data_IF_928317566286
#
_entry.id   IF_928317566286
#
_cell.length_a   1.000
_cell.length_b   1.000
_cell.length_c   1.000
_cell.angle_alpha   90.00
_cell.angle_beta   90.00
_cell.angle_gamma   90.00
#
_symmetry.space_group_name_H-M   'P 1'
#
loop_
_entity.id
_entity.type
_entity.pdbx_description
1 polymer ?
#
# COMPACT_ATOMS: atom_id res chain seq x y z
N UNK A 1 -12.24 -28.49 -13.55
CA UNK A 1 -13.46 -28.61 -13.78
C UNK A 1 -12.73 -29.22 -15.50
N UNK A 2 -13.44 -30.40 -15.63
CA UNK A 2 -13.18 -31.14 -16.79
C UNK A 2 -13.18 -30.17 -18.37
N UNK A 3 -12.26 -30.05 -19.32
CA UNK A 3 -12.04 -29.00 -19.85
C UNK A 3 -13.13 -30.30 -20.99
N UNK A 4 -14.26 -29.64 -21.54
CA UNK A 4 -14.77 -30.15 -22.31
C UNK A 4 -16.04 -29.71 -22.91
N UNK A 5 -16.70 -29.56 -24.20
CA UNK A 5 -17.46 -29.33 -25.19
C UNK A 5 -18.85 -28.85 -23.98
N UNK A 6 -19.58 -29.24 -23.33
CA UNK A 6 -20.51 -29.18 -22.37
C UNK A 6 -19.85 -27.75 -21.39
N UNK A 7 -18.87 -27.88 -20.74
CA UNK A 7 -18.33 -26.50 -20.23
C UNK A 7 -18.19 -25.50 -20.42
N UNK A 8 -17.61 -25.65 -22.04
CA UNK A 8 -18.02 -24.83 -22.87
C UNK A 8 -18.97 -23.82 -23.21
N UNK A 9 -20.32 -24.74 -23.63
CA UNK A 9 -21.02 -24.26 -23.87
C UNK A 9 -21.94 -23.47 -22.62
N UNK A 10 -21.82 -24.06 -21.64
CA UNK A 10 -22.43 -23.57 -20.29
C UNK A 10 -21.59 -22.24 -19.55
N UNK A 11 -20.28 -22.23 -20.35
CA UNK A 11 -19.63 -20.79 -19.54
C UNK A 11 -19.97 -19.61 -20.60
N UNK A 12 -19.93 -19.73 -22.15
CA UNK A 12 -20.46 -19.05 -22.85
C UNK A 12 -21.63 -18.51 -23.28
N UNK A 13 -22.23 -18.93 -23.06
CA UNK A 13 -24.22 -18.58 -22.98
C UNK A 13 -24.33 -16.95 -22.96
N UNK A 14 -23.60 -16.30 -23.43
CA UNK A 14 -23.69 -14.58 -23.17
C UNK A 14 -24.40 -14.08 -24.25
N UNK A 15 -24.67 -12.36 -24.52
CA UNK A 15 -25.69 -11.98 -25.59
C UNK A 15 -24.98 -12.61 -27.15
N UNK A 16 -23.74 -12.49 -26.95
CA UNK A 16 -23.28 -12.67 -28.25
C UNK A 16 -23.34 -13.63 -29.06
N UNK A 17 -23.54 -14.75 -28.18
CA UNK A 17 -24.04 -16.28 -29.05
C UNK A 17 -22.58 -16.89 -28.86
N UNK A 18 -22.95 -18.27 -28.09
CA UNK A 18 -21.80 -19.49 -28.44
C UNK A 18 -20.83 -19.63 -29.70
N UNK A 19 -21.81 -19.57 -30.64
CA UNK A 19 -21.11 -19.43 -32.15
C UNK A 19 -20.28 -18.41 -32.11
N UNK A 20 -20.31 -17.14 -31.95
CA UNK A 20 -18.87 -16.03 -31.96
C UNK A 20 -18.33 -16.46 -30.78
N UNK A 21 -18.12 -17.09 -29.46
CA UNK A 21 -17.15 -17.46 -28.51
C UNK A 21 -15.87 -18.43 -29.30
N UNK A 22 -17.11 -19.65 -30.02
CA UNK A 22 -16.28 -20.47 -31.07
C UNK A 22 -15.58 -20.35 -31.72
N UNK A 23 -15.88 -19.36 -32.81
CA UNK A 23 -15.04 -18.57 -33.95
C UNK A 23 -13.55 -17.70 -33.15
N UNK A 24 -14.05 -17.30 -32.17
CA UNK A 24 -13.05 -16.02 -31.37
C UNK A 24 -11.76 -17.02 -30.72
N UNK A 25 -12.08 -18.47 -30.23
CA UNK A 25 -11.22 -19.48 -29.44
C UNK A 25 -10.59 -19.60 -30.82
N UNK A 26 -11.03 -20.16 -31.90
CA UNK A 26 -10.41 -21.12 -33.11
C UNK A 26 -9.46 -20.16 -33.82
N UNK A 27 -9.98 -18.46 -33.90
CA UNK A 27 -9.02 -17.87 -34.04
C UNK A 27 -7.75 -17.78 -33.32
N UNK A 28 -7.63 -17.59 -31.81
CA UNK A 28 -6.23 -17.43 -31.21
C UNK A 28 -6.00 -18.78 -31.51
N UNK A 29 -6.35 -19.80 -30.88
CA UNK A 29 -4.85 -20.99 -31.65
C UNK A 29 -4.62 -20.92 -32.83
N UNK A 30 -5.27 -20.40 -34.01
CA UNK A 30 -4.75 -20.29 -35.20
C UNK A 30 -3.25 -19.44 -35.21
N UNK A 31 -3.78 -18.25 -34.72
CA UNK A 31 -2.45 -17.11 -34.45
C UNK A 31 -1.19 -17.79 -33.55
N UNK A 32 -1.67 -18.12 -32.52
CA UNK A 32 -0.38 -19.16 -31.99
C UNK A 32 0.39 -20.24 -32.18
N UNK A 33 -0.59 -21.14 -32.87
CA UNK A 33 0.00 -22.09 -33.73
C UNK A 33 0.78 -21.66 -34.66
N UNK A 34 0.71 -20.82 -35.53
CA UNK A 34 1.24 -20.74 -36.96
C UNK A 34 1.34 -19.17 -37.05
N UNK A 35 1.55 -17.98 -36.03
CA UNK A 35 1.56 -16.62 -36.72
C UNK A 35 2.46 -16.43 -34.92
N UNK A 36 2.62 -16.87 -34.19
CA UNK A 36 3.30 -16.52 -33.22
C UNK A 36 5.16 -16.17 -33.38
N UNK A 37 5.88 -16.51 -34.22
CA UNK A 37 6.89 -16.61 -35.19
C UNK A 37 6.81 -15.35 -36.01
N UNK A 38 6.19 -15.22 -36.36
CA UNK A 38 5.63 -14.29 -37.64
C UNK A 38 6.43 -12.40 -37.23
N UNK A 39 7.07 -11.76 -38.03
CA UNK A 39 7.66 -10.57 -37.58
C UNK A 39 6.66 -9.33 -38.63
N UNK A 40 6.27 -9.76 -39.67
CA UNK A 40 5.42 -8.71 -40.40
C UNK A 40 3.79 -8.96 -40.48
N UNK A 41 3.31 -10.35 -40.58
CA UNK A 41 2.18 -10.56 -40.57
C UNK A 41 1.81 -11.27 -39.18
N UNK A 42 1.27 -10.24 -38.61
CA UNK A 42 0.60 -11.06 -36.53
C UNK A 42 -1.02 -10.62 -36.84
N UNK A 43 -1.30 -9.92 -37.64
CA UNK A 43 -3.37 -9.86 -37.15
C UNK A 43 -3.91 -10.25 -38.23
N UNK A 44 -4.65 -11.28 -37.97
CA UNK A 44 -6.09 -11.31 -39.03
C UNK A 44 -6.60 -10.74 -39.08
N UNK A 45 -7.14 -10.08 -40.57
CA UNK A 45 -7.79 -8.84 -40.74
C UNK A 45 -8.62 -9.83 -42.20
N UNK A 46 -9.94 -9.30 -41.54
CA UNK A 46 -11.33 -9.78 -41.97
C UNK A 46 -11.18 -8.88 -43.64
N UNK A 47 -11.69 -9.12 -44.41
CA UNK A 47 -11.53 -8.95 -45.78
C UNK A 47 -13.40 -8.93 -45.96
N UNK A 48 -14.47 -8.32 -46.36
CA UNK A 48 -15.79 -8.26 -46.42
C UNK A 48 -15.70 -8.63 -47.86
N UNK A 49 -15.05 -8.55 -48.79
CA UNK A 49 -14.96 -9.12 -50.34
C UNK A 49 -14.39 -10.31 -50.99
N UNK A 50 -14.31 -11.39 -49.82
CA UNK A 50 -13.85 -12.42 -49.79
C UNK A 50 -14.88 -13.77 -48.57
N UNK A 51 -15.83 -13.80 -49.60
CA UNK A 51 -17.43 -14.54 -48.55
C UNK A 51 -16.98 -16.12 -48.61
N UNK A 52 -15.94 -16.87 -48.81
CA UNK A 52 -15.29 -17.90 -48.65
C UNK A 52 -14.61 -18.34 -47.38
N UNK A 53 -13.69 -16.86 -47.20
CA UNK A 53 -13.02 -17.23 -45.96
C UNK A 53 -13.22 -16.10 -44.44
N UNK A 54 -12.63 -16.27 -44.24
CA UNK A 54 -13.45 -15.56 -42.45
C UNK A 54 -11.86 -14.48 -42.29
N UNK A 55 -10.97 -15.06 -42.95
CA UNK A 55 -9.98 -13.61 -42.89
C UNK A 55 -9.38 -13.66 -44.15
N UNK A 56 -8.21 -12.67 -44.58
CA UNK A 56 -7.43 -12.68 -45.91
C UNK A 56 -6.58 -14.30 -45.81
N UNK A 57 -5.86 -15.16 -46.38
CA UNK A 57 -4.92 -15.49 -46.38
C UNK A 57 -3.13 -14.76 -45.77
N UNK A 58 -3.20 -15.52 -44.62
CA UNK A 58 -2.12 -15.28 -44.03
C UNK A 58 -0.94 -15.71 -44.76
N UNK A 59 0.53 -15.09 -45.07
CA UNK A 59 2.03 -15.83 -44.95
C UNK A 59 2.30 -16.45 -43.61
N UNK A 60 2.67 -17.87 -43.57
CA UNK A 60 3.64 -18.47 -42.33
C UNK A 60 4.79 -17.81 -42.74
N UNK A 61 5.24 -17.35 -41.91
CA UNK A 61 7.28 -17.10 -42.30
C UNK A 61 7.87 -18.35 -42.26
N UNK A 62 7.43 -18.73 -41.07
CA UNK A 62 8.14 -20.07 -40.89
C UNK A 62 8.39 -21.00 -41.57
N UNK A 63 7.14 -21.77 -42.17
CA UNK A 63 6.65 -22.32 -43.52
C UNK A 63 6.99 -22.36 -44.31
N UNK A 64 6.74 -21.17 -44.46
CA UNK A 64 7.36 -20.47 -46.40
C UNK A 64 5.71 -20.34 -46.89
N UNK A 65 4.36 -20.14 -46.36
CA UNK A 65 3.05 -20.70 -47.13
C UNK A 65 2.15 -19.94 -46.64
N UNK A 66 1.35 -19.62 -47.88
CA UNK A 66 -0.29 -18.67 -47.86
C UNK A 66 -1.17 -20.08 -47.00
N UNK A 67 -1.57 -19.54 -45.88
CA UNK A 67 -2.48 -20.02 -45.10
C UNK A 67 -3.92 -19.30 -44.99
N UNK A 68 -5.17 -20.14 -45.67
CA UNK A 68 -6.35 -19.41 -45.01
C UNK A 68 -6.90 -19.95 -44.25
N UNK A 69 -8.04 -19.40 -43.35
CA UNK A 69 -8.54 -19.81 -42.05
C UNK A 69 -9.66 -19.48 -42.44
N UNK A 70 -10.48 -19.99 -41.49
CA UNK A 70 -11.97 -20.28 -41.48
C UNK A 70 -13.09 -21.60 -40.61
N UNK A 71 -13.32 -20.29 -39.19
CA UNK A 71 -13.72 -21.29 -38.35
C UNK A 71 -15.58 -21.17 -38.39
N UNK A 72 -16.26 -21.94 -38.52
CA UNK A 72 -17.54 -21.89 -38.45
C UNK A 72 -18.39 -23.22 -37.00
N UNK A 73 -19.25 -22.75 -36.74
CA UNK A 73 -20.39 -23.01 -35.49
C UNK A 73 -21.67 -23.30 -36.15
N UNK A 74 -21.48 -24.83 -36.49
CA UNK A 74 -22.57 -25.79 -36.93
C UNK A 74 -23.55 -26.07 -35.81
N UNK A 75 -25.10 -26.05 -35.77
CA UNK A 75 -25.72 -26.82 -35.49
C UNK A 75 -26.13 -27.87 -35.34
N UNK A 76 -26.04 -28.80 -36.04
CA UNK A 76 -26.59 -29.81 -36.64
C UNK A 76 -25.56 -31.02 -36.69
N UNK A 77 -26.05 -32.10 -36.12
CA UNK A 77 -25.24 -33.35 -36.12
C UNK A 77 -24.43 -33.26 -37.70
N UNK A 78 -23.01 -32.82 -37.10
CA UNK A 78 -21.57 -33.18 -38.69
C UNK A 78 -20.91 -33.74 -37.73
N UNK A 79 -20.83 -35.55 -37.76
CA UNK A 79 -19.59 -35.28 -37.13
C UNK A 79 -18.36 -35.26 -37.67
N UNK A 80 -17.76 -34.32 -37.17
CA UNK A 80 -16.46 -33.31 -36.79
C UNK A 80 -15.15 -34.61 -36.73
N UNK A 81 -14.76 -34.93 -37.13
CA UNK A 81 -13.43 -36.04 -36.47
C UNK A 81 -12.53 -35.01 -36.27
N UNK A 82 -12.60 -33.82 -35.58
CA UNK A 82 -11.28 -33.02 -34.78
C UNK A 82 -11.63 -32.61 -33.56
N UNK A 83 -12.90 -32.94 -32.95
CA UNK A 83 -13.13 -32.33 -31.77
C UNK A 83 -12.09 -32.43 -30.32
N UNK A 84 -11.65 -33.66 -30.55
CA UNK A 84 -10.62 -34.21 -29.43
C UNK A 84 -9.28 -32.78 -29.74
N UNK A 85 -8.72 -32.92 -30.82
CA UNK A 85 -7.28 -32.37 -30.80
C UNK A 85 -7.38 -30.80 -30.20
N UNK A 86 -8.36 -30.11 -30.78
CA UNK A 86 -8.66 -28.82 -29.97
C UNK A 86 -8.68 -29.26 -28.97
N UNK A 87 -9.49 -29.40 -28.04
CA UNK A 87 -9.21 -29.74 -26.63
C UNK A 87 -7.80 -30.38 -25.91
N UNK A 88 -7.37 -30.86 -26.43
CA UNK A 88 -6.38 -31.32 -26.58
C UNK A 88 -5.10 -30.32 -26.38
N UNK A 89 -4.77 -29.57 -27.28
CA UNK A 89 -4.01 -28.68 -27.42
C UNK A 89 -4.23 -27.42 -26.55
N UNK A 90 -5.51 -27.15 -26.24
CA UNK A 90 -5.97 -26.15 -24.65
C UNK A 90 -5.55 -26.42 -23.49
N UNK A 91 -5.50 -28.60 -23.38
CA UNK A 91 -5.08 -28.93 -22.29
C UNK A 91 -3.68 -28.97 -21.91
N UNK A 92 -3.01 -29.20 -23.29
CA UNK A 92 -1.92 -29.24 -23.22
C UNK A 92 -0.39 -28.35 -23.50
N UNK A 93 -1.02 -27.53 -24.33
CA UNK A 93 -0.58 -26.47 -25.00
C UNK A 93 -0.64 -24.62 -24.73
N UNK A 94 -1.87 -24.50 -24.50
CA UNK A 94 -2.18 -23.36 -23.77
C UNK A 94 -3.61 -23.47 -22.78
N UNK A 95 -3.03 -23.54 -21.58
CA UNK A 95 -3.94 -23.79 -20.51
C UNK A 95 -4.40 -22.67 -20.11
N UNK A 96 -4.22 -21.48 -20.38
CA UNK A 96 -5.00 -19.98 -19.84
C UNK A 96 -6.25 -19.89 -20.73
N UNK A 97 -6.65 -20.57 -22.51
CA UNK A 97 -7.60 -20.43 -22.76
C UNK A 97 -8.50 -21.36 -22.11
N UNK A 98 -8.25 -22.76 -21.81
CA UNK A 98 -8.83 -23.21 -21.31
C UNK A 98 -9.41 -22.37 -19.73
N UNK A 99 -9.00 -21.79 -19.18
CA UNK A 99 -9.19 -20.16 -17.96
C UNK A 99 -10.02 -19.32 -18.66
N UNK A 100 -10.07 -19.27 -19.63
CA UNK A 100 -10.85 -18.02 -20.23
C UNK A 100 -12.11 -18.55 -20.97
N UNK A 101 -12.10 -19.27 -21.56
CA UNK A 101 -13.39 -20.14 -22.29
C UNK A 101 -14.10 -21.53 -21.28
N UNK A 102 -13.31 -22.07 -20.63
CA UNK A 102 -13.95 -22.94 -20.03
C UNK A 102 -13.83 -23.17 -18.49
N UNK A 103 -13.27 -21.74 -17.57
CA UNK A 103 -13.68 -21.70 -16.36
C UNK A 103 -13.03 -22.45 -15.47
N UNK A 104 -11.51 -22.69 -16.09
CA UNK A 104 -10.94 -23.82 -15.21
C UNK A 104 -10.03 -22.90 -14.45
N UNK A 105 -10.64 -23.15 -13.04
CA UNK A 105 -10.00 -21.54 -11.67
C UNK A 105 -9.15 -22.68 -10.98
N UNK A 106 -8.47 -23.61 -11.56
CA UNK A 106 -7.10 -24.25 -10.88
C UNK A 106 -6.26 -22.99 -10.96
N UNK A 107 -5.77 -21.97 -9.98
CA UNK A 107 -4.49 -21.00 -10.02
C UNK A 107 -3.44 -21.83 -9.29
N UNK A 108 -2.67 -22.62 -9.87
CA UNK A 108 -1.39 -23.21 -9.52
C UNK A 108 -0.76 -22.15 -9.03
N UNK A 109 0.05 -22.52 -8.04
CA UNK A 109 1.42 -21.59 -8.15
C UNK A 109 2.89 -21.33 -8.83
N UNK A 110 2.55 -22.20 -9.53
CA UNK A 110 3.48 -22.45 -10.79
C UNK A 110 2.77 -21.27 -11.85
N UNK A 111 1.59 -21.30 -11.95
CA UNK A 111 0.78 -19.89 -12.63
C UNK A 111 1.79 -18.51 -12.07
N UNK A 112 0.96 -18.41 -10.88
CA UNK A 112 1.98 -17.04 -10.35
C UNK A 112 3.02 -16.85 -10.23
N UNK A 113 4.14 -17.94 -10.41
CA UNK A 113 5.38 -17.77 -10.50
C UNK A 113 5.86 -17.67 -11.62
N UNK A 114 5.19 -18.04 -12.74
CA UNK A 114 5.52 -17.76 -14.46
C UNK A 114 4.61 -16.61 -14.45
N UNK A 115 3.40 -16.30 -13.78
CA UNK A 115 3.05 -14.97 -14.83
C UNK A 115 3.76 -13.53 -13.93
N UNK A 116 4.08 -13.57 -12.40
CA UNK A 116 5.10 -12.88 -12.03
C UNK A 116 6.70 -12.61 -12.82
N UNK A 117 6.70 -13.70 -13.09
CA UNK A 117 8.17 -13.52 -13.80
C UNK A 117 8.37 -12.86 -14.64
N UNK A 118 7.02 -13.19 -15.95
CA UNK A 118 6.97 -12.43 -16.79
C UNK A 118 6.53 -11.03 -16.75
N UNK A 119 5.74 -10.45 -16.14
CA UNK A 119 5.33 -9.06 -15.64
C UNK A 119 6.66 -8.40 -15.20
N UNK A 120 7.49 -9.25 -14.38
CA UNK A 120 8.70 -8.46 -14.34
C UNK A 120 9.89 -8.03 -15.01
N UNK A 121 9.72 -9.21 -15.94
CA UNK A 121 10.55 -9.11 -17.18
C UNK A 121 10.43 -7.94 -17.99
N UNK A 122 8.88 -7.90 -18.38
CA UNK A 122 7.80 -6.77 -19.26
C UNK A 122 8.14 -5.14 -18.97
N UNK A 123 8.26 -4.96 -16.95
CA UNK A 123 8.74 -4.07 -16.50
C UNK A 123 10.75 -3.55 -16.59
N UNK A 124 11.30 -4.50 -17.55
CA UNK A 124 12.72 -4.49 -17.48
C UNK A 124 13.42 -3.46 -16.42
N UNK A 125 13.81 -2.58 -17.11
CA UNK A 125 15.24 -1.86 -16.11
C UNK A 125 14.54 -0.68 -15.48
N UNK A 126 13.03 -0.81 -15.62
CA UNK A 126 12.41 0.49 -15.14
C UNK A 126 12.18 -0.09 -13.07
N UNK A 127 12.17 -1.45 -13.44
CA UNK A 127 12.01 -1.61 -11.82
C UNK A 127 13.09 -2.11 -11.43
N UNK A 128 13.47 -1.04 -10.35
CA UNK A 128 14.63 -1.06 -9.30
C UNK A 128 14.31 -1.49 -8.12
N UNK A 129 14.30 -2.43 -7.85
CA UNK A 129 14.46 -3.25 -6.37
C UNK A 129 15.18 -2.82 -5.31
N UNK A 130 15.96 -1.64 -5.35
CA UNK A 130 16.44 -1.10 -4.42
C UNK A 130 16.45 0.07 -4.39
N UNK A 131 14.68 0.49 -4.95
CA UNK A 131 13.90 1.49 -5.11
C UNK A 131 13.13 1.03 -4.05
N UNK A 132 13.00 0.32 -3.30
CA UNK A 132 12.21 -0.51 -2.16
C UNK A 132 12.47 0.55 -0.76
N UNK A 133 12.66 1.76 -1.12
CA UNK A 133 12.99 3.10 0.16
C UNK A 133 11.81 2.33 0.46
N UNK A 134 11.88 2.35 2.27
CA UNK A 134 10.56 2.88 3.20
C UNK A 134 10.59 4.01 3.22
N UNK A 135 9.54 4.71 2.30
CA UNK A 135 9.10 6.21 2.29
C UNK A 135 8.00 5.97 3.27
N UNK A 136 7.40 7.57 3.61
CA UNK A 136 6.32 7.47 4.40
C UNK A 136 4.90 7.05 3.90
N UNK A 137 5.45 6.82 2.59
CA UNK A 137 4.18 6.04 1.92
C UNK A 137 3.82 4.43 2.20
N UNK A 138 5.53 4.04 2.40
CA UNK A 138 5.18 2.65 2.63
C UNK A 138 4.36 2.23 3.74
N UNK A 139 4.83 3.13 4.82
CA UNK A 139 3.52 3.52 6.57
C UNK A 139 2.79 3.19 6.59
N UNK A 140 2.07 4.73 5.60
CA UNK A 140 0.91 4.99 5.00
C UNK A 140 0.12 3.97 4.45
N UNK A 141 0.36 2.83 3.36
CA UNK A 141 -0.33 2.24 2.46
C UNK A 141 -0.11 0.73 3.48
N UNK A 142 0.96 0.71 4.40
CA UNK A 142 0.71 -0.67 5.34
C UNK A 142 0.06 0.01 6.67
N UNK A 143 -0.30 0.96 6.85
CA UNK A 143 -1.47 1.41 7.91
C UNK A 143 -2.94 0.70 7.61
N UNK A 144 -3.00 1.92 5.84
CA UNK A 144 -4.22 1.33 5.32
C UNK A 144 -4.50 -0.23 5.29
N UNK A 145 -3.78 -1.26 4.74
CA UNK A 145 -3.88 -2.36 4.62
C UNK A 145 -4.15 -3.87 5.52
N UNK A 146 -3.58 -2.44 6.83
CA UNK A 146 -3.93 -3.18 8.31
C UNK A 146 -2.94 -4.74 8.08
N UNK A 147 -1.14 -4.32 7.55
CA UNK A 147 -0.78 -5.33 7.58
C UNK A 147 -0.17 -5.39 8.71
N UNK A 148 0.90 -6.27 8.74
CA UNK A 148 2.49 -6.46 10.17
C UNK A 148 2.67 -5.35 10.09
N UNK A 149 3.42 -4.46 8.83
CA UNK A 149 4.36 -3.22 9.10
C UNK A 149 3.70 -2.54 9.82
N UNK A 150 2.36 -2.18 9.82
CA UNK A 150 1.41 -1.13 10.40
C UNK A 150 1.50 -1.29 11.77
N UNK A 151 1.47 -2.53 12.32
CA UNK A 151 1.70 -3.27 13.82
C UNK A 151 2.37 -2.42 14.26
N UNK A 152 4.09 -3.21 13.50
CA UNK A 152 5.25 -2.66 13.75
C UNK A 152 5.38 -1.28 13.76
N UNK A 153 5.01 -0.32 13.30
CA UNK A 153 4.95 1.14 12.81
C UNK A 153 4.82 1.60 14.10
N UNK A 154 3.10 1.38 14.70
CA UNK A 154 2.45 2.03 15.87
C UNK A 154 3.06 1.29 17.43
N UNK A 155 4.07 0.26 16.86
CA UNK A 155 4.32 -0.39 18.42
C UNK A 155 6.13 0.61 18.45
N UNK A 156 6.83 0.92 17.25
CA UNK A 156 7.85 1.66 17.09
C UNK A 156 7.75 2.80 18.07
N UNK A 157 6.39 3.62 17.66
CA UNK A 157 6.24 5.43 18.47
C UNK A 157 6.42 4.86 19.55
N UNK A 158 5.67 3.86 20.19
CA UNK A 158 5.96 3.56 21.47
C UNK A 158 7.43 3.45 22.28
N UNK A 159 8.66 2.71 21.14
CA UNK A 159 9.33 2.40 21.56
C UNK A 159 10.29 3.82 21.95
N UNK A 160 9.80 4.28 20.79
CA UNK A 160 10.67 5.96 20.67
C UNK A 160 10.72 6.45 21.64
N UNK A 161 8.84 6.62 21.94
CA UNK A 161 8.79 7.25 23.51
C UNK A 161 9.36 7.12 24.59
N UNK A 162 9.60 5.66 24.59
CA UNK A 162 10.17 4.84 25.95
C UNK A 162 11.55 5.14 25.82
N UNK A 163 12.40 5.35 24.75
CA UNK A 163 13.69 5.99 24.75
C UNK A 163 14.10 7.00 24.98
N UNK A 164 13.37 8.10 24.41
CA UNK A 164 13.09 9.57 24.74
C UNK A 164 12.80 9.84 26.49
N UNK A 165 12.07 8.98 27.21
CA UNK A 165 11.46 9.53 28.57
C UNK A 165 12.98 8.75 29.08
N UNK A 166 13.18 7.68 28.61
CA UNK A 166 15.07 7.30 29.36
C UNK A 166 15.61 8.27 29.20
N UNK A 167 16.09 9.04 28.05
CA UNK A 167 17.17 10.05 27.84
C UNK A 167 17.01 11.39 28.74
N UNK A 168 15.64 11.56 28.88
CA UNK A 168 15.46 13.03 29.54
C UNK A 168 15.26 11.95 31.43
N UNK A 169 14.75 11.11 31.93
CA UNK A 169 15.31 10.27 32.87
C UNK A 169 16.86 10.81 33.41
N UNK A 170 17.85 10.47 32.70
CA UNK A 170 19.63 10.79 33.00
C UNK A 170 19.89 12.56 33.59
N UNK A 171 19.01 13.35 32.43
CA UNK A 171 19.11 14.74 32.50
C UNK A 171 18.18 15.41 33.18
N UNK A 172 16.91 15.13 33.53
CA UNK A 172 15.58 16.02 34.23
C UNK A 172 15.67 15.76 35.77
N UNK A 173 15.59 17.39 36.58
CA UNK A 173 15.12 16.92 37.70
C UNK A 173 13.69 16.46 38.35
N UNK A 174 12.76 16.51 36.80
CA UNK A 174 11.30 16.42 37.30
C UNK A 174 11.20 14.78 37.02
N UNK A 175 11.90 13.95 37.77
CA UNK A 175 11.95 12.23 37.54
C UNK A 175 10.75 11.65 37.89
N UNK A 176 10.24 12.52 38.93
CA UNK A 176 8.52 11.56 39.27
C UNK A 176 7.56 11.62 37.92
N UNK A 177 7.67 12.29 37.50
CA UNK A 177 6.77 13.04 36.14
C UNK A 177 7.16 11.59 35.30
N UNK A 178 8.46 11.65 35.27
CA UNK A 178 9.05 10.87 33.55
C UNK A 178 9.06 9.67 34.10
N UNK A 179 9.10 9.13 35.23
CA UNK A 179 8.95 7.62 36.12
C UNK A 179 7.73 7.01 35.79
N UNK A 180 6.85 8.23 36.53
CA UNK A 180 4.99 7.74 36.04
C UNK A 180 4.74 7.68 34.69
N UNK A 181 5.10 8.35 33.70
CA UNK A 181 4.93 8.52 32.10
C UNK A 181 5.66 6.96 31.57
N UNK A 182 6.83 6.92 31.96
CA UNK A 182 7.58 5.32 31.52
C UNK A 182 6.57 4.26 32.21
N UNK A 183 6.07 4.16 33.51
CA UNK A 183 5.12 3.04 33.86
C UNK A 183 3.98 3.07 32.98
N UNK A 184 2.99 4.43 32.96
CA UNK A 184 1.37 4.07 31.79
C UNK A 184 2.01 3.92 30.43
N UNK A 185 3.20 3.78 29.63
CA UNK A 185 3.40 3.96 28.71
C UNK A 185 3.82 2.29 28.24
N UNK A 186 4.75 1.89 29.24
CA UNK A 186 4.90 0.48 29.43
C UNK A 186 3.80 -0.50 29.46
N UNK A 187 2.70 -0.10 30.35
CA UNK A 187 2.16 -0.86 30.47
C UNK A 187 0.59 -0.87 29.69
N UNK A 188 0.98 0.17 28.05
CA UNK A 188 -0.15 0.09 27.43
C UNK A 188 0.48 -1.23 26.47
N UNK A 189 -0.43 -2.21 25.96
CA UNK A 189 -0.69 -3.60 25.18
C UNK A 189 -0.03 -2.70 23.46
N UNK A 190 1.14 -3.83 23.03
CA UNK A 190 1.31 -3.99 21.98
C UNK A 190 0.23 -3.93 20.99
N UNK A 191 0.11 -3.28 20.17
CA UNK A 191 -1.03 -3.68 19.15
C UNK A 191 -0.41 -4.67 17.80
N UNK A 192 -1.42 -5.93 17.21
CA UNK A 192 -1.09 -6.63 15.99
C UNK A 192 -2.21 -5.78 15.13
N UNK A 193 -2.01 -6.64 14.38
CA UNK A 193 -2.80 -6.73 12.69
C UNK A 193 -4.68 -6.71 13.13
N UNK A 194 -5.21 -7.34 14.64
CA UNK A 194 -6.66 -7.19 14.83
C UNK A 194 -6.58 -5.50 16.08
N UNK A 195 -6.03 -5.62 16.45
CA UNK A 195 -5.98 -4.69 17.80
C UNK A 195 -5.28 -3.18 17.44
N UNK A 196 -4.88 -3.03 15.61
CA UNK A 196 -3.76 -1.56 15.22
C UNK A 196 -5.30 -0.48 15.98
N UNK A 197 -6.87 -0.37 15.92
CA UNK A 197 -7.55 0.46 16.65
C UNK A 197 -7.36 0.83 17.94
N UNK A 198 -6.94 -0.16 18.85
CA UNK A 198 -6.47 0.57 20.02
C UNK A 198 -5.36 1.34 20.60
N UNK A 199 -4.76 1.51 19.56
CA UNK A 199 -3.58 2.78 19.48
C UNK A 199 -4.17 4.00 19.60
N UNK A 200 -5.26 4.25 18.88
CA UNK A 200 -6.12 5.70 19.40
C UNK A 200 -5.99 5.99 20.54
N UNK A 201 -6.54 5.56 21.53
CA UNK A 201 -6.87 5.02 22.80
C UNK A 201 -5.50 5.81 23.94
N UNK A 202 -4.29 5.33 23.23
CA UNK A 202 -3.00 5.11 23.65
C UNK A 202 -2.88 6.83 24.17
N UNK A 203 -2.54 7.57 23.27
CA UNK A 203 -2.70 9.31 24.28
C UNK A 203 -3.74 9.97 24.90
N UNK A 204 -5.01 9.65 24.91
CA UNK A 204 -6.30 9.94 26.30
C UNK A 204 -5.72 9.39 27.29
N UNK A 205 -5.52 8.07 26.87
CA UNK A 205 -5.34 7.12 28.72
C UNK A 205 -3.77 7.69 28.73
N UNK A 206 -2.93 7.99 28.18
CA UNK A 206 -1.63 8.59 28.88
C UNK A 206 -1.49 9.83 29.16
N UNK A 207 -2.55 10.87 28.61
CA UNK A 207 -2.66 12.35 29.06
C UNK A 207 -3.30 11.77 30.41
N UNK A 208 -4.17 11.58 30.52
CA UNK A 208 -5.73 11.47 31.93
C UNK A 208 -4.94 10.29 32.79
N UNK A 209 -3.59 9.62 32.45
CA UNK A 209 -2.59 9.23 33.75
C UNK A 209 -1.82 10.16 34.44
N UNK A 210 -1.55 11.03 33.37
CA UNK A 210 -0.30 12.44 33.52
C UNK A 210 -0.67 13.23 34.22
N UNK A 211 -2.35 13.62 33.96
CA UNK A 211 -3.18 14.96 34.04
C UNK A 211 -2.45 16.20 35.07
N UNK A 212 -2.61 15.59 36.23
CA UNK A 212 -2.02 16.04 37.52
C UNK A 212 -0.47 16.64 37.77
N UNK A 213 0.03 15.66 36.72
CA UNK A 213 1.50 16.20 36.36
C UNK A 213 1.66 17.65 35.80
N UNK A 214 0.94 17.45 34.79
CA UNK A 214 0.51 18.22 33.58
C UNK A 214 -0.48 19.81 33.83
N UNK A 215 -0.88 19.80 35.02
CA UNK A 215 -1.95 20.72 35.53
C UNK A 215 -0.67 21.80 36.49
N UNK A 216 0.15 20.85 36.94
CA UNK A 216 1.07 21.51 38.08
C UNK A 216 2.49 22.20 37.30
N UNK A 217 2.45 21.37 35.93
CA UNK A 217 3.46 22.14 35.28
C UNK A 217 2.84 23.10 34.36
N UNK A 218 1.76 23.55 33.99
CA UNK A 218 0.66 24.69 33.72
C UNK A 218 1.01 25.61 34.55
N UNK A 219 0.49 25.33 35.84
CA UNK A 219 0.81 26.34 36.57
C UNK A 219 2.12 27.08 36.85
N UNK A 220 3.42 26.29 37.38
CA UNK A 220 4.73 26.70 37.06
C UNK A 220 4.74 27.37 35.56
N UNK A 221 4.59 26.75 34.25
CA UNK A 221 5.11 27.39 33.46
C UNK A 221 4.25 28.76 33.53
N UNK A 222 3.01 29.35 33.86
CA UNK A 222 2.02 30.64 33.70
C UNK A 222 3.27 31.20 35.17
N UNK A 223 3.62 30.81 36.04
CA UNK A 223 4.18 31.72 37.03
C UNK A 223 6.12 31.89 36.57
N UNK A 224 6.64 31.16 36.06
CA UNK A 224 7.64 31.34 35.03
C UNK A 224 7.75 32.68 33.97
N UNK A 225 6.62 32.56 33.38
CA UNK A 225 6.15 33.61 32.26
C UNK A 225 6.05 34.61 32.91
N UNK A 226 5.24 35.22 33.48
CA UNK A 226 4.68 35.87 34.50
C UNK A 226 6.09 36.58 35.25
N UNK A 227 6.80 35.90 36.11
CA UNK A 227 8.43 36.54 35.98
C UNK A 227 9.28 37.00 35.08
N UNK A 228 9.30 35.78 33.72
CA UNK A 228 10.23 36.17 32.79
C UNK A 228 9.91 37.60 32.09
N UNK A 229 8.42 38.04 31.87
CA UNK A 229 7.78 39.12 32.14
C UNK A 229 8.60 40.83 32.34
N UNK A 230 8.62 40.11 34.02
CA UNK A 230 8.99 40.93 34.78
C UNK A 230 10.34 41.36 34.53
N UNK A 231 11.44 40.79 34.32
CA UNK A 231 12.76 40.53 34.55
C UNK A 231 13.11 41.28 32.83
N UNK A 232 12.34 41.00 32.02
CA UNK A 232 12.26 41.78 30.60
C UNK A 232 11.94 43.24 31.45
N UNK A 233 11.13 43.82 31.33
CA UNK A 233 10.66 45.16 31.97
C UNK A 233 11.60 45.91 32.80
N UNK A 234 11.84 45.46 33.87
CA UNK A 234 13.22 45.59 34.71
C UNK A 234 14.67 45.68 33.62
N UNK A 235 14.96 44.77 32.64
CA UNK A 235 16.27 45.07 31.65
C UNK A 235 15.86 46.12 30.48
N UNK A 236 15.27 46.37 30.45
CA UNK A 236 14.33 47.51 29.81
C UNK A 236 14.87 49.39 30.28
N UNK A 237 14.06 49.10 31.66
CA UNK A 237 13.86 50.77 32.47
C UNK A 237 15.51 51.54 32.46
N UNK A 238 15.80 52.32 32.15
CA UNK A 238 16.44 53.36 32.14
C UNK A 238 16.65 54.18 32.87
N UNK A 239 15.71 53.76 33.98
CA UNK A 239 16.16 54.50 35.48
C UNK A 239 17.38 53.80 36.19
N UNK A 240 17.26 52.11 35.97
CA UNK A 240 17.81 51.13 37.01
C UNK A 240 19.55 51.68 36.32
N UNK A 241 20.48 51.11 37.38
CA UNK A 241 21.76 50.94 37.34
C UNK A 241 22.04 50.00 36.40
N UNK A 242 22.68 49.92 35.63
CA UNK A 242 23.66 49.30 34.67
C UNK A 242 23.84 47.86 34.74
N UNK A 243 24.05 47.44 35.85
CA UNK A 243 24.40 46.03 36.27
C UNK A 243 23.04 45.80 37.03
N UNK A 244 21.99 45.84 37.61
CA UNK A 244 20.66 45.37 37.35
C UNK A 244 20.05 45.20 36.46
N UNK A 245 19.93 45.88 35.45
CA UNK A 245 19.47 45.58 33.90
C UNK A 245 20.30 44.31 33.38
N UNK A 246 21.73 44.55 33.34
CA UNK A 246 22.39 43.14 33.28
C UNK A 246 22.18 41.96 33.69
N UNK A 247 21.96 42.11 35.19
CA UNK A 247 21.44 40.75 35.70
C UNK A 247 20.16 40.65 35.58
N UNK A 248 18.92 40.99 35.48
CA UNK A 248 18.06 40.97 35.03
C UNK A 248 17.72 40.67 33.78
N UNK A 249 18.44 40.84 32.55
CA UNK A 249 19.03 40.21 31.32
C UNK A 249 19.26 38.29 31.41
N UNK A 250 20.16 38.21 32.06
CA UNK A 250 20.74 36.73 32.60
C UNK A 250 19.41 36.13 33.08
N UNK A 251 18.84 36.66 34.01
CA UNK A 251 17.73 35.77 34.80
C UNK A 251 16.51 35.53 33.83
N UNK A 252 16.40 36.57 32.64
CA UNK A 252 15.21 36.32 31.85
C UNK A 252 15.69 35.02 30.92
N UNK A 253 16.91 35.27 30.15
CA UNK A 253 17.37 33.88 29.88
C UNK A 253 17.38 33.38 29.92
N UNK A 254 17.51 32.59 31.23
CA UNK A 254 17.61 31.63 32.46
C UNK A 254 15.96 30.91 32.31
N UNK A 255 15.08 32.08 32.56
CA UNK A 255 13.61 31.82 33.05
C UNK A 255 13.05 30.97 31.24
N UNK A 256 13.54 31.38 30.54
CA UNK A 256 13.16 30.83 28.92
C UNK A 256 13.69 29.83 28.61
N UNK A 257 15.15 29.75 28.86
CA UNK A 257 15.44 27.91 29.13
C UNK A 257 15.00 27.00 29.83
N UNK A 258 14.14 27.41 31.31
CA UNK A 258 13.02 26.99 32.04
C UNK A 258 11.93 26.37 31.35
N UNK A 259 11.35 27.61 31.39
CA UNK A 259 10.37 27.56 29.98
C UNK A 259 10.16 26.27 29.09
N UNK A 260 10.98 26.28 28.09
CA UNK A 260 11.80 25.56 26.97
C UNK A 260 11.29 24.11 27.67
N UNK A 261 12.45 23.95 28.75
CA UNK A 261 12.13 22.18 29.56
C UNK A 261 10.58 22.06 29.75
N UNK A 262 9.99 22.90 30.51
CA UNK A 262 8.45 22.63 30.56
C UNK A 262 8.26 22.27 29.68
N UNK A 263 8.06 22.89 28.54
CA UNK A 263 7.12 23.04 27.32
C UNK A 263 7.91 21.46 26.73
N UNK A 264 9.03 21.13 26.93
CA UNK A 264 9.08 19.81 26.13
C UNK A 264 8.68 18.48 27.10
N UNK A 265 8.08 18.63 28.75
CA UNK A 265 7.83 18.24 29.13
C UNK A 265 6.72 17.93 29.08
N UNK A 266 5.77 18.66 29.25
CA UNK A 266 4.23 18.71 28.73
C UNK A 266 3.76 18.36 27.02
N UNK A 267 4.54 18.44 25.94
CA UNK A 267 3.82 17.75 24.93
C UNK A 267 4.93 16.58 24.74
N UNK A 268 5.66 15.43 25.90
CA UNK A 268 6.13 14.57 25.49
C UNK A 268 4.83 13.68 25.25
N UNK A 269 3.89 13.60 26.06
CA UNK A 269 2.71 12.46 25.70
C UNK A 269 2.09 12.78 24.51
N UNK A 270 2.34 13.71 23.86
CA UNK A 270 1.93 13.71 22.19
C UNK A 270 2.80 12.89 21.09
N UNK A 271 3.70 12.60 21.79
CA UNK A 271 4.55 11.80 20.93
C UNK A 271 4.14 10.41 20.28
N UNK A 272 3.21 10.09 21.21
CA UNK A 272 2.10 8.84 21.15
C UNK A 272 0.99 8.74 20.10
N UNK A 273 0.61 10.21 20.20
CA UNK A 273 -0.35 10.34 19.49
C UNK A 273 -0.22 10.14 18.14
N UNK A 274 -1.50 9.24 17.66
CA UNK A 274 -1.93 8.94 16.14
C UNK A 274 -2.57 10.41 15.45
N UNK A 275 -2.08 10.18 14.46
CA UNK A 275 -2.19 11.84 13.56
C UNK A 275 -3.58 11.65 12.98
N UNK A 276 -4.28 12.81 13.26
CA UNK A 276 -5.95 12.44 12.12
C UNK A 276 -5.37 12.07 10.80
N UNK A 277 -4.10 12.35 9.95
CA UNK A 277 -3.95 11.39 8.50
C UNK A 277 -4.11 9.72 9.25
N UNK A 278 -2.97 9.46 9.94
CA UNK A 278 -3.49 7.84 10.16
C UNK A 278 -4.29 7.45 10.55
N UNK A 279 -5.37 7.85 11.21
CA UNK A 279 -6.76 7.57 12.11
C UNK A 279 -7.49 7.64 10.47
N UNK A 280 -7.67 8.47 10.02
CA UNK A 280 -8.22 8.13 8.28
C UNK A 280 -7.30 7.11 7.55
N UNK A 281 -6.41 6.91 7.76
CA UNK A 281 -5.78 5.84 7.14
C UNK A 281 -6.16 4.42 7.33
N UNK A 282 -6.15 4.39 8.86
CA UNK A 282 -6.94 3.01 9.70
C UNK A 282 -8.76 2.95 9.18
N UNK A 283 -9.28 3.87 9.34
CA UNK A 283 -10.86 4.06 8.78
C UNK A 283 -11.40 4.02 7.75
N UNK A 284 -10.53 4.55 6.42
CA UNK A 284 -10.77 5.21 5.16
C UNK A 284 -10.95 3.66 4.39
N UNK A 285 -11.89 3.44 3.59
CA UNK A 285 -11.85 3.04 2.29
C UNK A 285 -11.29 3.27 1.56
N UNK A 286 -10.75 3.92 1.37
CA UNK A 286 -10.11 4.82 0.42
C UNK A 286 -8.54 5.56 0.37
N UNK A 287 -7.62 4.76 -0.20
CA UNK A 287 -6.34 5.41 -0.27
C UNK A 287 -6.13 6.34 -1.50
N UNK A 288 -6.30 7.62 -1.20
CA UNK A 288 -5.92 8.50 -2.04
C UNK A 288 -4.41 8.99 -2.29
N UNK A 289 -3.27 8.15 -3.14
CA UNK A 289 -2.46 8.95 -2.89
C UNK A 289 -1.78 10.20 -4.34
N UNK A 290 -1.24 11.26 -4.23
CA UNK A 290 -0.76 12.61 -4.76
C UNK A 290 0.52 12.38 -4.97
N UNK A 291 1.15 11.95 -5.84
CA UNK A 291 2.35 11.97 -6.43
C UNK A 291 2.68 13.52 -7.16
N UNK A 292 3.47 13.91 -6.77
CA UNK A 292 4.06 15.78 -7.14
C UNK A 292 5.02 15.21 -7.82
#
# INVERSE_FOLDING_TARGET
MQINWESFATYNHDIRGIRFKFEDLCRQLFANENLSGNKQFRYLHANPNNHELETEPIYDETNKRWIGFQAKFFDQDVQLVTDTAVLDLIRNKYPYLGLYYFGNHTIQQEWFTTHTSYMLDELGERYNRDFNVGTVFSDELSLFIHDRRAAEYLNAKKTVLLDEISELLYRSSKRDYLRKLEEVVSALPDVNIETLYHSIEWNSTVRLAVATFLDNFGEEHKKLEAERDRQYILSCDSEKERKEREEALKEYHKLGSKIRDIDILINLPNRIEISEREKQLLYGDILTILQL
#
